data_IF_175297474678
#
_entry.id   IF_175297474678
#
_cell.length_a   1.000
_cell.length_b   1.000
_cell.length_c   1.000
_cell.angle_alpha   90.00
_cell.angle_beta   90.00
_cell.angle_gamma   90.00
#
_symmetry.space_group_name_H-M   'P 1'
#
loop_
_entity.id
_entity.type
_entity.pdbx_description
1 polymer ?
#
# COMPACT_ATOMS: atom_id res chain seq x y z
N UNK A 1 6.60 -10.63 -20.81
CA UNK A 1 6.41 -12.02 -20.19
C UNK A 1 7.09 -12.55 -19.40
N UNK A 2 6.36 -12.67 -17.92
CA UNK A 2 6.41 -12.75 -16.47
C UNK A 2 6.82 -14.33 -16.27
N UNK A 3 8.35 -14.50 -15.48
CA UNK A 3 8.50 -15.56 -15.09
C UNK A 3 8.07 -15.67 -13.68
N UNK A 4 7.70 -16.96 -13.55
CA UNK A 4 7.58 -17.75 -11.96
C UNK A 4 8.36 -18.96 -11.87
N UNK A 5 9.19 -18.23 -11.18
CA UNK A 5 9.94 -20.00 -10.31
C UNK A 5 8.93 -20.15 -9.26
N UNK A 6 9.42 -21.60 -9.28
CA UNK A 6 8.59 -22.40 -7.93
C UNK A 6 9.76 -23.19 -7.26
N UNK A 7 10.22 -22.93 -6.24
CA UNK A 7 10.99 -23.84 -5.19
C UNK A 7 10.27 -24.03 -4.49
N UNK A 8 10.71 -25.67 -5.20
CA UNK A 8 9.44 -27.08 -3.98
C UNK A 8 10.94 -27.61 -2.96
N UNK A 9 10.60 -28.05 -2.15
CA UNK A 9 10.93 -28.88 -1.30
C UNK A 9 12.14 -30.27 -1.91
N UNK A 10 12.95 -30.45 -1.47
CA UNK A 10 13.20 -31.90 -2.28
C UNK A 10 12.68 -32.92 -2.11
N UNK A 11 12.23 -33.14 -0.92
CA UNK A 11 10.98 -34.33 -0.45
C UNK A 11 10.00 -34.46 -1.28
N UNK A 12 9.64 -33.19 -2.35
CA UNK A 12 8.63 -33.18 -3.41
C UNK A 12 8.84 -33.67 -4.58
N UNK A 13 9.55 -33.47 -4.75
CA UNK A 13 10.27 -34.55 -6.45
C UNK A 13 9.86 -35.73 -6.85
N UNK A 14 9.28 -36.33 -5.63
CA UNK A 14 9.53 -38.06 -5.72
C UNK A 14 8.01 -38.56 -5.67
N UNK A 15 6.98 -37.25 -5.60
CA UNK A 15 5.34 -37.18 -5.79
C UNK A 15 4.88 -37.38 -7.39
N UNK A 16 4.59 -38.44 -7.91
CA UNK A 16 3.78 -38.04 -9.78
C UNK A 16 2.35 -37.67 -9.08
N UNK A 17 1.93 -37.29 -8.14
CA UNK A 17 0.51 -37.02 -8.47
C UNK A 17 0.60 -35.39 -8.51
N UNK A 18 0.46 -35.08 -9.62
CA UNK A 18 0.67 -33.61 -10.17
C UNK A 18 -0.58 -33.24 -10.08
N UNK A 19 -1.89 -33.78 -9.97
CA UNK A 19 -3.05 -33.13 -8.79
C UNK A 19 -2.86 -32.67 -7.45
N UNK A 20 -2.13 -32.77 -7.41
CA UNK A 20 -1.60 -32.26 -5.89
C UNK A 20 -1.01 -30.78 -5.98
N UNK A 21 -0.74 -30.44 -6.82
CA UNK A 21 -0.56 -28.93 -7.58
C UNK A 21 -1.23 -27.79 -7.37
N UNK A 22 -1.53 -27.14 -6.46
CA UNK A 22 -2.09 -25.93 -6.16
C UNK A 22 -1.85 -25.06 -7.26
N UNK A 23 -1.95 -25.05 -8.54
CA UNK A 23 -1.38 -24.44 -10.06
C UNK A 23 -2.38 -22.91 -10.17
N UNK A 24 -3.50 -22.74 -9.35
CA UNK A 24 -3.96 -21.71 -9.03
C UNK A 24 -3.26 -20.20 -8.74
N UNK A 25 -2.48 -19.59 -9.33
CA UNK A 25 -1.98 -18.62 -8.79
C UNK A 25 -2.86 -17.50 -9.04
N UNK A 26 -3.43 -16.79 -7.77
CA UNK A 26 -4.05 -15.99 -7.48
C UNK A 26 -3.63 -14.59 -8.23
N UNK A 27 -4.51 -14.12 -9.31
CA UNK A 27 -3.59 -12.94 -9.71
C UNK A 27 -3.30 -11.98 -9.06
N UNK A 28 -2.23 -10.62 -10.15
CA UNK A 28 -2.15 -9.53 -9.26
C UNK A 28 -3.13 -8.48 -8.21
N UNK A 29 -2.95 -8.87 -7.47
CA UNK A 29 -4.28 -8.03 -7.02
C UNK A 29 -4.31 -6.59 -6.93
N UNK A 30 -5.22 -6.23 -7.65
CA UNK A 30 -5.42 -4.53 -8.22
C UNK A 30 -5.26 -4.03 -6.88
N UNK A 31 -4.62 -2.82 -6.69
CA UNK A 31 -4.54 -2.39 -5.44
C UNK A 31 -5.52 -1.12 -4.94
N UNK A 32 -6.31 -1.18 -4.25
CA UNK A 32 -7.59 -0.50 -4.21
C UNK A 32 -7.23 1.05 -3.82
N UNK A 33 -7.57 1.77 -4.69
CA UNK A 33 -6.73 3.10 -4.44
C UNK A 33 -8.66 3.32 -3.56
N UNK A 34 -8.00 4.40 -2.38
CA UNK A 34 -9.10 5.34 -1.37
C UNK A 34 -9.85 6.11 -1.74
N UNK A 35 -10.67 6.77 -1.52
CA UNK A 35 -11.34 7.85 -2.70
C UNK A 35 -10.86 8.97 -1.34
N UNK A 36 -10.86 10.38 -2.64
CA UNK A 36 -10.35 11.44 -1.91
C UNK A 36 -11.19 12.52 -2.41
N UNK A 37 -12.07 13.29 -1.87
CA UNK A 37 -13.02 14.16 -2.01
C UNK A 37 -11.96 15.28 -2.69
N UNK A 38 -13.25 15.68 -3.64
CA UNK A 38 -12.66 17.22 -4.63
C UNK A 38 -12.43 18.39 -3.72
N UNK A 39 -11.61 18.85 -3.04
CA UNK A 39 -11.49 19.63 -2.21
C UNK A 39 -11.40 20.88 -3.03
N UNK A 40 -11.86 20.99 -4.35
CA UNK A 40 -12.01 22.17 -5.20
C UNK A 40 -13.11 23.41 -5.09
N UNK A 41 -14.38 22.66 -4.37
CA UNK A 41 -15.17 22.80 -3.62
C UNK A 41 -16.05 23.28 -2.51
N UNK A 42 -16.46 23.88 -1.67
CA UNK A 42 -17.16 23.90 -0.44
C UNK A 42 -18.08 22.65 -0.45
N UNK A 43 -17.36 21.10 0.18
CA UNK A 43 -18.68 20.01 0.76
C UNK A 43 -19.59 20.83 1.84
N UNK A 44 -20.89 20.74 1.02
CA UNK A 44 -21.51 20.62 2.66
C UNK A 44 -22.01 19.17 3.46
N UNK A 45 -21.47 18.36 2.96
CA UNK A 45 -21.21 17.27 3.75
C UNK A 45 -19.84 17.17 4.68
N UNK A 46 -20.12 16.64 5.80
CA UNK A 46 -18.70 16.78 6.43
C UNK A 46 -18.15 15.10 6.45
N UNK A 47 -16.67 15.16 6.69
CA UNK A 47 -15.99 14.12 6.00
C UNK A 47 -15.58 13.69 7.29
N UNK A 48 -16.20 12.08 7.44
CA UNK A 48 -16.12 11.30 8.82
C UNK A 48 -15.12 10.11 8.41
N UNK A 49 -14.27 10.43 7.25
CA UNK A 49 -13.53 9.02 6.42
C UNK A 49 -12.20 8.63 7.94
N UNK A 50 -11.81 7.23 7.56
CA UNK A 50 -11.02 6.97 8.65
C UNK A 50 -9.67 6.92 7.73
N UNK A 51 -9.75 6.78 6.27
CA UNK A 51 -8.50 7.21 5.88
C UNK A 51 -8.58 7.99 4.67
N UNK A 52 -8.23 9.24 5.12
CA UNK A 52 -8.33 10.43 4.38
C UNK A 52 -7.21 10.45 3.02
N UNK A 53 -5.98 10.20 3.14
CA UNK A 53 -5.41 10.42 2.38
C UNK A 53 -4.54 8.58 2.08
N UNK A 54 -4.62 8.06 0.62
CA UNK A 54 -3.47 7.15 0.40
C UNK A 54 -2.87 7.24 -0.97
N UNK A 55 -1.85 6.98 -1.34
CA UNK A 55 -0.89 7.12 -2.44
C UNK A 55 0.32 5.90 -2.40
N UNK A 56 0.06 4.49 -3.11
CA UNK A 56 0.50 3.31 -3.21
C UNK A 56 2.15 3.88 -3.95
N UNK A 57 1.77 4.53 -4.69
CA UNK A 57 3.41 5.26 -5.66
C UNK A 57 3.69 6.39 -5.48
N UNK A 58 4.86 6.49 -4.48
CA UNK A 58 5.13 7.85 -4.10
C UNK A 58 7.29 7.60 -4.67
N UNK A 59 7.44 8.66 -5.41
CA UNK A 59 9.20 8.87 -5.56
C UNK A 59 9.76 9.50 -5.24
N UNK A 60 10.96 9.61 -4.42
CA UNK A 60 11.52 10.26 -4.04
C UNK A 60 12.43 11.01 -4.72
N UNK A 61 12.39 12.69 -4.50
CA UNK A 61 13.73 13.18 -5.30
C UNK A 61 15.18 12.62 -4.97
N UNK A 62 15.93 13.36 -5.86
CA UNK A 62 17.40 13.22 -5.95
C UNK A 62 18.12 12.63 -4.78
N UNK A 63 17.72 13.88 -3.45
CA UNK A 63 17.68 13.82 -1.96
C UNK A 63 16.99 12.72 -0.89
N UNK A 64 16.42 12.31 -1.80
CA UNK A 64 15.47 10.90 -1.08
C UNK A 64 14.21 11.63 -0.31
N UNK A 65 13.79 12.81 -1.08
CA UNK A 65 12.80 13.32 0.03
C UNK A 65 11.35 13.27 -1.14
N UNK A 66 10.11 13.45 -0.51
CA UNK A 66 8.82 13.54 -0.84
C UNK A 66 8.30 14.53 -0.04
N UNK A 67 7.34 15.01 -1.25
CA UNK A 67 6.50 16.16 0.04
C UNK A 67 4.99 15.57 -0.79
N UNK A 68 4.05 15.67 0.44
CA UNK A 68 2.95 15.12 0.30
C UNK A 68 2.11 16.44 1.23
N UNK A 69 0.75 16.78 0.59
CA UNK A 69 0.24 17.31 0.71
C UNK A 69 -1.14 16.95 0.94
N UNK A 70 -1.92 16.78 1.93
CA UNK A 70 -3.66 16.39 2.43
C UNK A 70 -4.48 16.75 3.37
N UNK A 71 -5.48 17.25 2.98
CA UNK A 71 -6.16 17.68 4.18
C UNK A 71 -7.18 16.61 5.21
N UNK A 72 -7.42 17.05 6.05
CA UNK A 72 -7.97 16.38 7.22
C UNK A 72 -9.22 15.97 7.51
N UNK A 73 -9.82 15.20 7.71
CA UNK A 73 -11.10 15.00 8.34
C UNK A 73 -11.57 16.10 9.35
N UNK A 74 -13.06 15.56 9.37
CA UNK A 74 -13.78 17.11 9.56
C UNK A 74 -13.47 16.91 11.52
N UNK A 75 -13.58 15.42 12.28
CA UNK A 75 -13.81 15.03 13.45
C UNK A 75 -12.30 15.58 14.24
N UNK A 76 -12.51 16.31 15.28
CA UNK A 76 -10.76 16.27 16.34
C UNK A 76 -10.37 14.38 16.29
N UNK A 77 -9.33 14.27 15.84
CA UNK A 77 -8.62 13.00 15.87
C UNK A 77 -7.34 12.85 15.75
N UNK A 78 -6.66 11.96 16.75
CA UNK A 78 -5.87 11.76 16.48
C UNK A 78 -5.29 10.99 14.65
N UNK A 79 -4.33 11.33 14.27
CA UNK A 79 -4.04 10.92 12.91
C UNK A 79 -2.84 10.06 12.40
N UNK A 80 -3.03 8.98 11.94
CA UNK A 80 -1.55 8.28 12.35
C UNK A 80 -1.33 7.88 10.61
N UNK A 81 0.19 8.46 10.18
CA UNK A 81 0.75 8.36 9.24
C UNK A 81 1.38 7.39 9.25
N UNK A 82 1.54 6.46 8.09
CA UNK A 82 2.28 5.48 7.78
C UNK A 82 2.83 5.40 6.12
N UNK A 83 4.34 5.15 6.55
CA UNK A 83 4.69 5.01 5.16
C UNK A 83 5.55 3.70 4.91
N UNK A 84 5.67 2.74 4.05
CA UNK A 84 6.02 1.71 3.44
C UNK A 84 6.67 1.99 2.30
N UNK A 85 7.86 1.06 2.15
CA UNK A 85 8.53 0.90 0.69
C UNK A 85 9.59 0.48 0.37
N UNK A 86 10.05 0.31 -0.33
CA UNK A 86 11.82 -0.47 -0.75
C UNK A 86 12.33 0.39 -1.13
N UNK A 87 13.65 0.40 -1.11
CA UNK A 87 14.72 1.43 -0.99
C UNK A 87 15.25 0.39 -2.33
N UNK A 88 16.35 1.39 -3.01
CA UNK A 88 17.25 0.83 -4.97
C UNK A 88 17.50 -0.48 -4.35
N UNK A 89 18.16 -0.71 -3.29
CA UNK A 89 18.99 -1.85 -2.54
C UNK A 89 17.57 -3.18 -2.09
N UNK A 90 16.60 -3.05 -2.46
CA UNK A 90 15.69 -3.97 -2.15
C UNK A 90 15.36 -4.00 -0.81
N UNK A 91 15.78 -2.86 0.04
CA UNK A 91 15.40 -3.09 1.43
C UNK A 91 14.16 -2.75 1.81
N UNK A 92 13.25 -3.24 2.50
CA UNK A 92 11.86 -2.77 2.95
C UNK A 92 12.40 -1.54 3.98
N UNK A 93 11.43 -0.42 4.41
CA UNK A 93 11.60 0.79 5.02
C UNK A 93 9.92 0.97 5.78
N UNK A 94 10.12 1.40 6.88
CA UNK A 94 8.40 1.63 7.15
C UNK A 94 8.85 2.58 8.16
N UNK A 95 8.17 3.59 8.04
CA UNK A 95 8.10 5.24 9.14
C UNK A 95 6.61 5.08 9.74
N UNK A 96 6.35 5.49 10.64
CA UNK A 96 5.09 6.30 11.24
C UNK A 96 5.29 7.52 12.16
N UNK A 97 4.52 7.90 12.28
CA UNK A 97 4.15 9.66 12.85
C UNK A 97 2.49 9.37 13.11
N UNK A 98 2.32 10.18 14.39
CA UNK A 98 0.82 10.65 14.54
C UNK A 98 0.99 12.05 15.46
N UNK A 99 -0.42 12.71 14.94
CA UNK A 99 -0.30 13.78 15.35
C UNK A 99 -2.15 13.88 15.89
N UNK A 100 -2.31 15.36 16.03
CA UNK A 100 -3.38 15.38 16.44
C UNK A 100 -4.15 16.57 16.28
N UNK A 101 -5.94 16.51 15.84
CA UNK A 101 -6.02 17.52 15.12
C UNK A 101 -7.03 18.04 15.70
N UNK A 102 -6.72 19.49 16.47
CA UNK A 102 -7.17 20.25 17.88
C UNK A 102 -8.67 21.16 16.96
#
# INVERSE_FOLDING_TARGET
AYLIYLTLKPSAFGRSEASLLNTTVNGYYQGRVFYEPRYTQASTQQDYRTTIYWQPNVTTNANGEAIISYYNADPKSKIRIVVQGVNEKGFAVVGELMYEVK
#
